data_IF_925514049470
#
_entry.id   IF_925514049470
#
_cell.length_a   1.000
_cell.length_b   1.000
_cell.length_c   1.000
_cell.angle_alpha   90.00
_cell.angle_beta   90.00
_cell.angle_gamma   90.00
#
_symmetry.space_group_name_H-M   'P 1'
#
loop_
_entity.id
_entity.type
_entity.pdbx_description
1 polymer ?
#
# COMPACT_ATOMS: atom_id res chain seq x y z
N UNK A 1 77.87 -2.87 -7.46
CA UNK A 1 77.45 -2.47 -5.78
C UNK A 1 76.33 -3.53 -5.94
N UNK A 2 76.26 -4.85 -5.34
CA UNK A 2 75.78 -5.83 -4.55
C UNK A 2 74.88 -5.16 -3.68
N UNK A 3 73.79 -4.28 -3.62
CA UNK A 3 73.06 -4.18 -2.39
C UNK A 3 72.49 -5.52 -1.84
N UNK A 4 73.18 -5.95 -0.98
CA UNK A 4 72.84 -6.91 -0.16
C UNK A 4 71.21 -7.02 0.15
N UNK A 5 70.41 -8.33 0.10
CA UNK A 5 68.97 -8.29 -0.34
C UNK A 5 68.14 -8.04 0.73
N UNK A 6 69.04 -7.83 2.58
CA UNK A 6 68.78 -7.47 3.36
C UNK A 6 68.52 -6.13 3.49
N UNK A 7 69.28 -5.23 2.70
CA UNK A 7 68.59 -3.67 2.62
C UNK A 7 67.75 -3.21 1.66
N UNK A 8 67.98 -3.90 0.71
CA UNK A 8 66.28 -4.14 -0.18
C UNK A 8 65.40 -4.35 0.45
N UNK A 9 65.23 -5.61 1.42
CA UNK A 9 63.76 -6.05 2.04
C UNK A 9 63.34 -4.83 3.25
N UNK A 10 64.46 -4.65 4.00
CA UNK A 10 64.40 -3.35 4.62
C UNK A 10 63.29 -2.13 4.39
N UNK A 11 63.82 -1.93 2.81
CA UNK A 11 63.19 -0.51 2.27
C UNK A 11 61.75 -1.14 2.02
N UNK A 12 61.39 -2.34 1.24
CA UNK A 12 60.36 -3.01 1.09
C UNK A 12 59.52 -3.18 2.24
N UNK A 13 60.34 -3.11 3.44
CA UNK A 13 59.40 -3.90 4.86
C UNK A 13 59.00 -2.64 5.59
N UNK A 14 59.87 -0.92 5.50
CA UNK A 14 59.10 0.32 5.28
C UNK A 14 58.36 0.67 4.75
N UNK A 15 58.23 0.43 3.64
CA UNK A 15 57.38 0.66 2.61
C UNK A 15 55.82 0.38 2.61
N UNK A 16 56.10 -1.03 2.99
CA UNK A 16 54.81 -1.42 3.32
C UNK A 16 53.74 -1.06 5.01
N UNK A 17 54.58 -0.58 5.75
CA UNK A 17 54.77 -0.36 6.84
C UNK A 17 53.87 0.92 7.04
N UNK A 18 54.53 1.71 5.73
CA UNK A 18 53.94 3.01 6.32
C UNK A 18 52.91 3.00 5.11
N UNK A 19 52.55 2.39 3.93
CA UNK A 19 51.05 2.37 3.77
C UNK A 19 50.29 1.79 4.05
N UNK A 20 50.78 0.57 5.13
CA UNK A 20 49.28 0.29 6.31
C UNK A 20 48.66 0.79 7.26
N UNK A 21 50.12 1.82 7.76
CA UNK A 21 49.47 2.79 8.77
C UNK A 21 48.60 3.96 7.85
N UNK A 22 48.68 4.45 6.65
CA UNK A 22 48.09 5.59 5.62
C UNK A 22 46.89 4.35 5.62
N UNK A 23 46.74 3.43 5.25
CA UNK A 23 45.19 2.92 4.97
C UNK A 23 44.81 2.45 6.30
N UNK A 24 45.29 2.23 7.37
CA UNK A 24 44.75 2.08 8.58
C UNK A 24 44.43 3.20 9.08
N UNK A 25 44.83 4.74 9.02
CA UNK A 25 44.17 6.08 9.59
C UNK A 25 43.08 6.27 8.47
N UNK A 26 43.06 6.16 6.87
CA UNK A 26 42.07 6.21 6.18
C UNK A 26 40.42 5.58 6.99
N UNK A 27 41.03 4.50 7.06
CA UNK A 27 39.71 3.41 7.51
C UNK A 27 39.55 3.92 9.06
N UNK A 28 40.00 3.97 10.22
CA UNK A 28 39.57 4.84 11.00
C UNK A 28 38.65 6.18 11.04
N UNK A 29 39.58 7.14 9.62
CA UNK A 29 38.02 8.37 9.47
C UNK A 29 37.39 7.78 8.63
N UNK A 30 37.33 7.30 7.96
CA UNK A 30 36.21 6.44 7.45
C UNK A 30 35.01 6.27 8.05
N UNK A 31 35.13 5.18 8.89
CA UNK A 31 34.41 4.59 9.76
C UNK A 31 34.33 5.35 10.76
N UNK A 32 34.85 6.41 11.42
CA UNK A 32 34.29 7.44 12.14
C UNK A 32 33.58 8.13 11.78
N UNK A 33 33.65 8.69 10.14
CA UNK A 33 32.55 9.26 8.91
C UNK A 33 31.15 8.65 9.29
N UNK A 34 31.42 7.30 8.99
CA UNK A 34 30.31 6.33 9.15
C UNK A 34 29.08 6.48 9.78
N UNK A 35 30.00 6.13 11.42
CA UNK A 35 29.79 6.18 12.63
C UNK A 35 28.35 7.72 12.66
N UNK A 36 29.20 8.62 12.48
CA UNK A 36 28.46 10.07 12.60
C UNK A 36 27.56 9.74 11.78
N UNK A 37 27.38 9.67 10.40
CA UNK A 37 26.46 9.58 9.61
C UNK A 37 25.13 8.90 10.10
N UNK A 38 25.44 8.04 10.40
CA UNK A 38 24.57 7.02 10.85
C UNK A 38 24.25 7.47 12.09
N UNK A 39 24.72 8.08 13.01
CA UNK A 39 24.00 9.04 14.06
C UNK A 39 22.98 9.61 13.93
N UNK A 40 23.28 10.77 13.15
CA UNK A 40 22.46 11.83 12.36
C UNK A 40 21.78 11.56 11.59
N UNK A 41 21.29 10.54 11.01
CA UNK A 41 20.16 9.74 9.97
C UNK A 41 19.54 8.52 11.73
N UNK A 42 19.67 8.28 12.60
CA UNK A 42 18.83 7.72 13.14
C UNK A 42 18.37 9.49 13.98
N UNK A 43 19.14 10.17 14.50
CA UNK A 43 18.13 11.53 15.06
C UNK A 43 17.17 11.84 14.53
N UNK A 44 17.52 12.02 12.67
CA UNK A 44 16.91 12.90 11.96
C UNK A 44 15.42 11.56 11.65
N UNK A 45 15.63 10.19 11.80
CA UNK A 45 14.36 9.55 11.82
C UNK A 45 13.75 9.46 13.14
N UNK A 46 13.91 9.45 14.22
CA UNK A 46 13.26 9.35 15.78
C UNK A 46 12.31 10.74 15.49
N UNK A 47 13.10 11.93 15.11
CA UNK A 47 12.59 12.90 15.10
C UNK A 47 11.41 13.24 13.98
N UNK A 48 11.13 12.67 12.72
CA UNK A 48 10.16 12.07 11.87
C UNK A 48 9.51 11.61 12.41
N UNK A 49 9.49 10.16 12.91
CA UNK A 49 8.44 9.20 13.72
C UNK A 49 8.31 10.33 14.67
N UNK A 50 8.70 10.99 15.36
CA UNK A 50 7.86 11.88 16.62
C UNK A 50 6.83 12.61 16.19
N UNK A 51 7.36 13.36 15.14
CA UNK A 51 6.61 14.39 14.07
C UNK A 51 5.09 13.59 13.65
N UNK A 52 5.45 12.31 13.05
CA UNK A 52 4.16 11.84 12.71
C UNK A 52 3.22 11.14 13.57
N UNK A 53 3.83 10.47 14.72
CA UNK A 53 3.23 9.90 16.03
C UNK A 53 2.42 11.15 16.57
N UNK A 54 2.83 12.38 16.48
CA UNK A 54 2.20 13.52 16.85
C UNK A 54 0.81 13.86 15.84
N UNK A 55 1.33 14.14 14.71
CA UNK A 55 -0.11 14.20 13.66
C UNK A 55 -1.06 13.17 13.95
N UNK A 56 -0.66 11.91 13.56
CA UNK A 56 -1.79 10.94 13.74
C UNK A 56 -2.36 10.18 14.81
N UNK A 57 -2.19 10.86 16.31
CA UNK A 57 -2.49 11.18 17.61
C UNK A 57 -3.57 12.17 17.38
N UNK A 58 -3.12 13.75 16.63
CA UNK A 58 -4.25 14.56 16.50
C UNK A 58 -4.97 14.17 15.60
N UNK A 59 -4.64 13.84 14.72
CA UNK A 59 -5.85 13.01 13.84
C UNK A 59 -7.12 12.25 14.64
N UNK A 60 -6.48 11.26 14.77
CA UNK A 60 -7.00 10.64 15.50
C UNK A 60 -8.07 11.06 16.66
N UNK A 61 -7.50 11.89 17.28
CA UNK A 61 -8.74 12.95 18.30
C UNK A 61 -9.65 13.60 18.10
N UNK A 62 -9.36 13.92 16.22
CA UNK A 62 -10.47 14.76 15.91
C UNK A 62 -11.29 13.76 15.25
N UNK A 63 -11.08 12.82 14.68
CA UNK A 63 -11.78 11.63 14.19
C UNK A 63 -12.75 11.21 15.12
N UNK A 64 -12.10 10.37 16.56
CA UNK A 64 -12.99 10.20 17.38
C UNK A 64 -14.44 11.23 18.18
N UNK A 65 -13.46 12.88 18.16
CA UNK A 65 -14.72 14.14 17.93
C UNK A 65 -15.48 13.90 16.96
N UNK A 66 -15.38 13.87 15.72
CA UNK A 66 -16.24 14.00 14.49
C UNK A 66 -17.15 12.33 14.82
N UNK A 67 -17.19 11.06 15.11
CA UNK A 67 -17.68 10.17 15.38
C UNK A 67 -18.58 10.38 16.33
N UNK A 68 -18.21 11.19 17.29
CA UNK A 68 -19.17 11.50 18.62
C UNK A 68 -20.23 11.97 18.30
N UNK A 69 -19.79 13.12 17.44
CA UNK A 69 -20.57 14.32 17.50
C UNK A 69 -21.87 13.80 15.72
N UNK A 70 -21.46 12.62 15.13
CA UNK A 70 -22.31 11.98 14.23
C UNK A 70 -22.80 11.09 14.85
N UNK A 71 -22.52 10.02 15.81
CA UNK A 71 -23.12 9.22 17.20
C UNK A 71 -24.69 10.01 17.48
N UNK A 72 -23.46 11.51 17.86
CA UNK A 72 -25.16 12.32 18.99
C UNK A 72 -25.82 12.58 17.61
N UNK A 73 -26.07 12.90 16.77
CA UNK A 73 -26.95 13.53 15.52
C UNK A 73 -27.79 12.33 15.15
N UNK A 74 -27.14 10.79 14.84
CA UNK A 74 -28.24 9.38 14.88
C UNK A 74 -29.01 9.72 15.55
N UNK A 75 -28.82 9.46 16.88
CA UNK A 75 -29.50 8.99 17.73
C UNK A 75 -30.41 10.35 18.15
N UNK A 76 -30.33 11.62 17.97
CA UNK A 76 -31.26 12.74 17.79
C UNK A 76 -32.37 12.58 16.93
N UNK A 77 -31.75 12.30 15.66
CA UNK A 77 -32.61 11.76 14.27
C UNK A 77 -33.49 10.43 14.41
N UNK A 78 -32.96 9.53 15.56
CA UNK A 78 -34.10 8.38 15.64
C UNK A 78 -34.83 8.85 17.16
N UNK A 79 -34.91 9.73 17.61
CA UNK A 79 -35.82 10.40 18.77
C UNK A 79 -36.71 10.71 17.80
N UNK A 80 -36.51 11.58 16.62
CA UNK A 80 -36.99 12.51 16.24
C UNK A 80 -38.27 11.67 15.31
N UNK A 81 -37.42 10.64 14.64
CA UNK A 81 -38.56 9.34 14.11
C UNK A 81 -39.29 8.61 14.73
N UNK A 82 -38.82 8.30 15.61
CA UNK A 82 -39.77 7.46 16.77
C UNK A 82 -40.97 8.98 17.31
N UNK A 83 -40.49 9.89 17.47
CA UNK A 83 -41.75 11.20 17.71
C UNK A 83 -42.59 11.67 16.72
N UNK A 84 -42.42 11.17 15.89
CA UNK A 84 -43.29 11.36 14.01
C UNK A 84 -43.90 10.16 13.85
N UNK A 85 -43.23 8.99 13.81
CA UNK A 85 -44.25 8.17 13.98
C UNK A 85 -44.88 7.25 15.05
N UNK A 86 -45.85 8.31 15.18
CA UNK A 86 -46.92 7.99 16.11
C UNK A 86 -47.25 6.41 16.24
N UNK A 87 -48.31 5.98 16.70
CA UNK A 87 -48.43 4.32 16.65
C UNK A 87 -49.52 4.04 15.23
N UNK A 88 -49.73 4.93 14.52
CA UNK A 88 -51.03 4.98 13.70
C UNK A 88 -50.04 4.16 12.00
N UNK A 89 -49.05 4.36 11.78
CA UNK A 89 -48.01 3.83 10.36
C UNK A 89 -47.70 2.18 10.58
N UNK A 90 -49.06 1.55 11.09
CA UNK A 90 -48.72 0.36 10.69
C UNK A 90 -49.70 -0.42 9.64
N UNK A 91 -50.53 0.60 9.29
CA UNK A 91 -51.24 -0.01 7.75
C UNK A 91 -51.19 1.14 6.90
N UNK A 92 -49.98 0.81 6.16
CA UNK A 92 -49.96 1.27 4.54
C UNK A 92 -49.90 0.49 3.95
N UNK A 93 -50.41 -0.09 2.84
CA UNK A 93 -50.50 -1.07 1.88
C UNK A 93 -49.03 -1.00 1.13
N UNK A 94 -48.11 -1.81 0.99
CA UNK A 94 -47.30 -2.22 -0.60
C UNK A 94 -47.71 -1.76 -1.46
N UNK A 95 -47.33 -0.44 -2.06
CA UNK A 95 -47.46 -0.16 -2.92
C UNK A 95 -46.66 1.01 -3.88
N UNK A 96 -45.75 -0.56 -4.39
CA UNK A 96 -45.25 -0.25 -5.62
C UNK A 96 -43.26 -0.27 -5.63
N UNK A 97 -42.84 -1.14 -5.37
CA UNK A 97 -41.37 -1.00 -4.77
C UNK A 97 -40.65 -1.13 -5.42
N UNK A 98 -40.39 -0.47 -6.63
CA UNK A 98 -39.12 -0.20 -7.49
C UNK A 98 -38.42 1.19 -7.22
N UNK A 99 -38.76 1.82 -6.76
CA UNK A 99 -38.23 3.45 -6.79
C UNK A 99 -37.14 3.73 -6.19
N UNK A 100 -37.45 2.95 -4.64
CA UNK A 100 -36.44 3.09 -3.69
C UNK A 100 -34.69 2.23 -3.96
N UNK A 101 -35.16 0.91 -4.64
CA UNK A 101 -34.34 0.10 -4.89
C UNK A 101 -33.46 0.73 -6.21
N UNK A 102 -33.81 1.46 -6.75
CA UNK A 102 -33.39 2.34 -8.23
C UNK A 102 -32.16 3.48 -7.46
N UNK A 103 -32.66 4.30 -6.61
CA UNK A 103 -32.14 5.11 -5.59
C UNK A 103 -31.01 5.00 -5.05
N UNK A 104 -31.75 3.89 -3.95
CA UNK A 104 -30.04 3.14 -3.41
C UNK A 104 -29.34 2.74 -3.85
N UNK A 105 -29.44 2.12 -5.29
CA UNK A 105 -28.33 1.75 -6.03
C UNK A 105 -27.46 2.71 -6.60
N UNK A 106 -28.41 3.81 -7.32
CA UNK A 106 -27.36 4.91 -7.13
C UNK A 106 -26.67 5.46 -6.07
N UNK A 107 -27.26 5.76 -5.15
CA UNK A 107 -25.89 6.33 -4.14
C UNK A 107 -25.06 5.00 -3.39
N UNK A 108 -24.89 4.06 -3.52
CA UNK A 108 -24.22 2.87 -3.80
C UNK A 108 -23.13 2.76 -4.71
N UNK A 109 -23.30 3.31 -6.01
CA UNK A 109 -22.27 3.75 -7.23
C UNK A 109 -21.69 4.92 -6.49
N UNK A 110 -22.41 5.59 -6.22
CA UNK A 110 -21.87 7.13 -6.07
C UNK A 110 -21.06 6.79 -4.75
N UNK A 111 -20.89 6.12 -3.72
CA UNK A 111 -19.87 5.72 -3.01
C UNK A 111 -19.04 5.21 -3.52
N UNK A 112 -19.19 4.06 -3.69
CA UNK A 112 -18.21 3.59 -4.61
C UNK A 112 -17.15 3.82 -6.14
N UNK A 113 -18.06 4.87 -6.61
CA UNK A 113 -17.06 6.03 -7.68
C UNK A 113 -15.74 6.56 -6.04
N UNK A 114 -16.52 7.02 -5.40
CA UNK A 114 -15.33 7.73 -4.27
C UNK A 114 -14.30 6.48 -3.86
N UNK A 115 -14.49 5.79 -3.74
CA UNK A 115 -13.40 4.62 -2.73
C UNK A 115 -12.71 4.82 -3.85
N UNK A 116 -12.89 4.61 -5.47
CA UNK A 116 -12.12 4.19 -6.83
C UNK A 116 -11.46 4.86 -7.30
N UNK A 117 -11.85 6.21 -6.82
CA UNK A 117 -10.82 7.53 -7.00
C UNK A 117 -9.42 7.02 -6.59
N UNK A 118 -9.25 6.66 -5.59
CA UNK A 118 -7.70 6.20 -5.21
C UNK A 118 -6.97 4.98 -6.15
N UNK A 119 -8.21 4.54 -6.79
CA UNK A 119 -7.57 3.40 -7.99
C UNK A 119 -7.47 3.46 -9.09
N UNK A 120 -7.65 5.00 -9.61
CA UNK A 120 -8.12 5.67 -10.65
C UNK A 120 -6.89 5.05 -11.92
N UNK A 121 -6.62 4.89 -13.17
CA UNK A 121 -5.27 4.64 -13.81
C UNK A 121 -5.19 6.16 -14.02
N UNK A 122 -3.70 6.65 -13.68
CA UNK A 122 -2.75 7.87 -14.28
C UNK A 122 -3.13 7.88 -15.73
N UNK A 123 -2.55 6.91 -16.39
CA UNK A 123 -2.46 6.89 -17.89
C UNK A 123 -3.27 5.38 -17.85
N UNK A 124 -4.31 5.33 -18.36
CA UNK A 124 -5.22 4.05 -18.58
C UNK A 124 -4.62 3.54 -20.00
N UNK A 125 -4.43 2.09 -19.77
CA UNK A 125 -3.38 1.34 -21.46
C UNK A 125 -4.41 1.72 -22.40
N UNK A 126 -4.25 2.48 -23.64
CA UNK A 126 -5.22 2.94 -24.83
C UNK A 126 -6.07 1.04 -25.28
N UNK A 127 -4.96 0.27 -24.96
CA UNK A 127 -5.06 -1.43 -25.22
C UNK A 127 -6.01 -2.13 -24.72
N UNK A 128 -6.24 -1.21 -22.96
CA UNK A 128 -7.35 -1.99 -22.27
C UNK A 128 -8.61 -2.09 -22.95
N UNK A 129 -9.53 -3.10 -22.89
CA UNK A 129 -10.85 -3.35 -23.15
C UNK A 129 -11.77 -2.93 -22.18
N UNK A 130 -11.22 -2.45 -20.59
CA UNK A 130 -11.93 -2.16 -19.92
C UNK A 130 -12.02 -0.85 -19.93
N UNK A 131 -13.18 -0.27 -19.18
CA UNK A 131 -13.02 0.99 -18.80
C UNK A 131 -12.21 1.39 -17.71
N UNK A 132 -11.71 2.96 -17.19
CA UNK A 132 -11.01 2.88 -16.34
C UNK A 132 -11.89 3.15 -14.82
N UNK A 133 -12.90 3.30 -14.44
CA UNK A 133 -14.21 2.81 -13.85
C UNK A 133 -13.44 0.99 -13.36
N UNK A 134 -13.45 0.43 -14.24
CA UNK A 134 -13.50 -1.15 -14.53
C UNK A 134 -11.95 -1.67 -13.71
N UNK A 135 -11.12 -0.68 -14.03
CA UNK A 135 -9.84 -0.95 -14.07
C UNK A 135 -9.56 -0.46 -12.79
N UNK A 136 -10.49 0.48 -12.14
CA UNK A 136 -9.95 1.20 -10.64
C UNK A 136 -10.92 0.11 -9.87
N UNK A 137 -11.86 -0.16 -10.04
CA UNK A 137 -12.65 -1.67 -9.75
C UNK A 137 -11.82 -2.66 -9.32
N UNK A 138 -10.98 -3.36 -10.61
CA UNK A 138 -10.46 -4.51 -10.58
C UNK A 138 -8.98 -4.48 -9.99
N UNK A 139 -8.31 -2.75 -9.77
CA UNK A 139 -7.39 -2.80 -8.66
C UNK A 139 -7.52 -2.80 -7.29
N UNK A 140 -8.44 -2.37 -6.88
CA UNK A 140 -9.15 -2.15 -5.94
C UNK A 140 -9.66 -3.40 -5.03
N UNK A 141 -9.98 -4.48 -5.73
CA UNK A 141 -10.73 -5.87 -5.59
C UNK A 141 -9.30 -7.04 -5.47
N UNK A 142 -8.11 -6.33 -6.19
CA UNK A 142 -6.90 -7.06 -5.62
C UNK A 142 -6.50 -7.06 -4.73
N UNK A 143 -6.11 -5.72 -4.39
CA UNK A 143 -5.92 -5.29 -2.56
C UNK A 143 -6.64 -5.85 -1.87
N UNK A 144 -7.89 -6.02 -2.08
CA UNK A 144 -8.62 -6.45 -0.99
C UNK A 144 -8.98 -8.19 -0.67
N UNK A 145 -8.83 -8.44 -2.35
CA UNK A 145 -8.96 -10.18 -2.15
C UNK A 145 -7.76 -10.72 -1.55
N UNK A 146 -6.64 -9.80 -1.27
CA UNK A 146 -5.29 -9.68 -1.15
C UNK A 146 -4.88 -11.12 -2.25
N UNK A 147 -4.91 -11.11 -3.57
CA UNK A 147 -4.43 -12.11 -4.39
C UNK A 147 -3.26 -12.35 -4.37
N UNK A 148 -2.80 -13.16 -3.52
CA UNK A 148 -0.78 -13.78 -3.65
C UNK A 148 -1.00 -14.67 -4.00
N UNK A 149 -1.75 -15.82 -4.20
CA UNK A 149 -1.40 -17.65 -4.75
C UNK A 149 -2.84 -17.14 -6.11
N UNK A 150 -2.16 -18.14 -7.17
CA UNK A 150 -2.61 -18.38 -8.27
C UNK A 150 -3.79 -20.02 -7.86
N UNK A 151 -3.28 -20.75 -6.81
CA UNK A 151 -4.07 -21.38 -6.51
C UNK A 151 -5.67 -21.24 -6.16
N UNK A 152 -5.96 -20.39 -5.59
CA UNK A 152 -7.69 -19.14 -5.69
C UNK A 152 -7.69 -18.39 -6.42
N UNK A 153 -7.32 -18.67 -7.96
CA UNK A 153 -7.32 -17.49 -8.68
C UNK A 153 -8.78 -17.89 -9.22
N UNK A 154 -9.34 -18.98 -9.47
CA UNK A 154 -10.71 -18.97 -9.60
C UNK A 154 -11.53 -18.66 -8.58
N UNK A 155 -11.62 -18.88 -7.70
CA UNK A 155 -12.51 -18.12 -6.31
C UNK A 155 -12.67 -16.97 -6.81
N UNK A 156 -11.10 -16.15 -6.46
CA UNK A 156 -11.25 -15.32 -6.70
C UNK A 156 -12.26 -13.95 -7.61
N UNK A 157 -11.87 -14.80 -8.89
CA UNK A 157 -12.09 -14.77 -10.11
C UNK A 157 -13.97 -14.34 -10.30
N UNK A 158 -14.66 -15.79 -9.70
CA UNK A 158 -15.83 -15.55 -8.95
C UNK A 158 -16.31 -14.57 -7.98
N UNK A 159 -15.56 -14.04 -7.24
CA UNK A 159 -15.76 -13.04 -5.68
C UNK A 159 -15.97 -11.96 -6.84
N UNK A 160 -14.50 -11.63 -7.88
CA UNK A 160 -14.73 -10.31 -8.54
C UNK A 160 -15.78 -9.88 -8.99
N UNK A 161 -16.14 -10.82 -10.00
CA UNK A 161 -17.61 -10.69 -10.78
C UNK A 161 -18.68 -10.72 -10.10
N UNK A 162 -18.85 -11.29 -8.94
CA UNK A 162 -20.29 -11.30 -8.23
C UNK A 162 -20.16 -9.74 -7.65
N UNK A 163 -19.10 -9.05 -6.56
CA UNK A 163 -19.04 -8.03 -6.22
C UNK A 163 -19.56 -7.16 -7.60
N UNK A 164 -18.42 -6.98 -8.48
CA UNK A 164 -18.80 -6.22 -9.53
C UNK A 164 -20.17 -5.77 -10.18
N UNK A 165 -21.00 -6.76 -10.43
CA UNK A 165 -22.10 -6.90 -10.84
C UNK A 165 -22.75 -6.61 -9.67
N UNK A 166 -23.20 -6.56 -8.93
CA UNK A 166 -23.52 -6.48 -7.59
C UNK A 166 -23.37 -4.68 -7.39
N UNK A 167 -22.27 -4.39 -7.62
CA UNK A 167 -21.91 -2.96 -7.29
C UNK A 167 -22.29 -2.27 -8.52
N UNK A 168 -22.57 -2.64 -9.61
CA UNK A 168 -23.02 -2.03 -11.20
C UNK A 168 -22.08 -1.68 -11.82
N UNK A 169 -20.41 -2.51 -12.17
CA UNK A 169 -19.25 -2.29 -12.44
C UNK A 169 -19.76 -3.22 -13.96
N UNK A 170 -19.88 -4.34 -13.76
CA UNK A 170 -19.92 -4.75 -15.07
C UNK A 170 -21.46 -5.22 -15.21
N UNK A 171 -21.88 -5.03 -16.28
CA UNK A 171 -22.76 -5.87 -16.91
C UNK A 171 -23.34 -7.35 -16.92
N UNK A 172 -24.37 -8.07 -15.99
CA UNK A 172 -24.47 -9.30 -16.49
C UNK A 172 -24.46 -10.16 -17.38
N UNK A 173 -24.25 -9.51 -18.96
CA UNK A 173 -23.96 -9.66 -19.98
C UNK A 173 -22.65 -9.52 -20.60
N UNK A 174 -21.75 -8.61 -19.83
CA UNK A 174 -20.20 -8.00 -20.51
C UNK A 174 -19.67 -8.27 -19.35
N UNK A 175 -18.93 -10.02 -18.82
CA UNK A 175 -17.89 -10.38 -18.11
C UNK A 175 -16.72 -10.85 -19.02
N UNK A 176 -15.93 -10.57 -19.27
CA UNK A 176 -14.28 -10.84 -20.06
C UNK A 176 -14.05 -11.63 -19.30
N UNK A 177 -14.14 -13.19 -19.06
CA UNK A 177 -13.63 -13.74 -17.83
C UNK A 177 -12.31 -14.26 -18.27
N UNK A 178 -12.26 -14.58 -19.69
CA UNK A 178 -10.28 -14.83 -19.83
C UNK A 178 -9.65 -13.65 -19.83
N UNK A 179 -10.28 -12.73 -20.41
CA UNK A 179 -9.44 -11.18 -19.92
C UNK A 179 -9.04 -11.04 -18.11
N UNK A 180 -10.36 -11.00 -17.66
CA UNK A 180 -10.05 -10.78 -16.44
C UNK A 180 -9.10 -11.71 -15.74
N UNK A 181 -9.19 -13.23 -15.99
CA UNK A 181 -8.02 -13.98 -15.41
C UNK A 181 -6.68 -14.00 -15.91
N UNK A 182 -6.44 -13.65 -17.40
CA UNK A 182 -5.08 -13.05 -17.66
C UNK A 182 -4.69 -12.08 -16.88
N UNK A 183 -5.56 -10.45 -16.41
CA UNK A 183 -5.24 -9.55 -15.75
C UNK A 183 -4.70 -9.70 -14.93
N UNK A 184 -5.05 -11.06 -13.98
CA UNK A 184 -5.30 -11.21 -12.64
C UNK A 184 -4.03 -11.68 -12.67
N UNK A 185 -3.49 -13.39 -13.51
CA UNK A 185 -2.48 -13.79 -13.58
C UNK A 185 -1.53 -12.78 -13.54
N UNK A 186 -2.00 -11.28 -14.45
CA UNK A 186 -0.23 -10.67 -14.81
C UNK A 186 -0.19 -9.75 -13.35
N UNK A 187 -1.53 -9.81 -12.95
CA UNK A 187 -0.94 -8.97 -11.61
C UNK A 187 -0.61 -9.31 -10.29
N UNK A 188 -0.81 -11.06 -10.10
CA UNK A 188 -0.07 -11.80 -9.49
C UNK A 188 1.27 -11.95 -9.17
N UNK A 189 1.44 -12.02 -10.66
CA UNK A 189 3.46 -12.13 -10.86
C UNK A 189 3.66 -10.83 -10.91
N UNK A 190 3.66 -9.98 -11.58
CA UNK A 190 3.83 -8.30 -11.06
C UNK A 190 3.96 -8.29 -9.45
N UNK A 191 3.23 -8.27 -8.63
CA UNK A 191 2.71 -8.29 -7.41
C UNK A 191 4.03 -9.34 -6.48
N UNK A 192 4.41 -10.75 -7.34
CA UNK A 192 5.43 -11.34 -6.68
C UNK A 192 6.72 -10.73 -7.02
N UNK A 193 7.42 -10.23 -8.26
CA UNK A 193 8.33 -9.82 -8.64
C UNK A 193 8.83 -8.74 -7.96
N UNK A 194 7.94 -7.85 -7.34
CA UNK A 194 7.90 -6.72 -6.41
C UNK A 194 8.38 -7.19 -5.73
N UNK A 195 7.45 -7.92 -4.80
CA UNK A 195 8.33 -8.54 -3.73
C UNK A 195 9.67 -9.60 -3.67
N UNK A 196 9.40 -9.79 -4.84
CA UNK A 196 11.27 -10.90 -4.77
C UNK A 196 11.95 -10.08 -4.65
N UNK A 197 12.26 -8.84 -5.67
CA UNK A 197 12.70 -7.52 -5.58
C UNK A 197 13.33 -6.96 -4.23
N UNK A 198 11.80 -6.49 -3.54
CA UNK A 198 11.98 -6.10 -1.85
C UNK A 198 12.59 -6.61 -1.24
N UNK A 199 12.72 -8.61 -1.52
CA UNK A 199 13.47 -9.30 0.00
C UNK A 199 14.71 -9.19 -0.79
N UNK A 200 15.58 -9.24 -2.25
CA UNK A 200 16.87 -9.44 -2.50
C UNK A 200 17.14 -8.11 -1.74
N UNK A 201 16.84 -6.95 -2.15
CA UNK A 201 17.18 -5.71 -2.10
C UNK A 201 17.54 -5.77 -0.35
N UNK A 202 16.35 -5.98 0.76
CA UNK A 202 16.94 -6.25 1.89
C UNK A 202 17.80 -7.42 2.90
N UNK A 203 17.96 -8.02 1.87
CA UNK A 203 19.47 -9.08 1.79
C UNK A 203 20.29 -8.47 1.31
N UNK A 204 20.64 -7.88 0.41
CA UNK A 204 21.58 -7.42 0.04
C UNK A 204 22.07 -6.22 1.12
N UNK A 205 21.23 -5.33 1.36
CA UNK A 205 21.53 -4.44 2.49
C UNK A 205 21.50 -5.25 3.83
N UNK A 206 21.26 -6.60 4.58
CA UNK A 206 22.01 -7.09 5.45
C UNK A 206 23.21 -7.52 5.43
N UNK A 207 23.63 -7.80 3.79
CA UNK A 207 25.03 -8.45 3.60
C UNK A 207 25.59 -7.60 3.79
N UNK A 208 25.22 -6.37 3.32
CA UNK A 208 26.70 -4.91 3.35
C UNK A 208 26.75 -4.71 5.13
N UNK A 209 25.46 -4.70 5.69
CA UNK A 209 25.51 -4.03 7.20
C UNK A 209 26.55 -5.21 7.86
N UNK A 210 26.59 -6.59 7.33
CA UNK A 210 27.57 -7.17 8.21
C UNK A 210 28.82 -7.28 8.13
N UNK A 211 29.78 -6.91 6.89
CA UNK A 211 30.45 -6.30 6.52
C UNK A 211 31.12 -5.58 6.75
N UNK A 212 30.18 -4.95 7.22
CA UNK A 212 30.81 -3.51 8.23
C UNK A 212 30.47 -3.86 9.50
#
# INVERSE_FOLDING_TARGET
MYFSDEELDLSLEETVEVKLKTLETFAIEEISKLQEDTRVLQEAAEKAMEGDVAALKADLASLKTLVADQEQQLQELRERLERNIGPEVLDMPSTSGDDNSAQKRKREEEELDVHLTEFWPENPDPDDIMTPRQQAFFNFMMDHLTVVDPSNLDSHLEDLKADGVTRGVWTADFVPDSYLRKKMKTYIKERHTKIFEKRERMRLQKLVKKQV
#
